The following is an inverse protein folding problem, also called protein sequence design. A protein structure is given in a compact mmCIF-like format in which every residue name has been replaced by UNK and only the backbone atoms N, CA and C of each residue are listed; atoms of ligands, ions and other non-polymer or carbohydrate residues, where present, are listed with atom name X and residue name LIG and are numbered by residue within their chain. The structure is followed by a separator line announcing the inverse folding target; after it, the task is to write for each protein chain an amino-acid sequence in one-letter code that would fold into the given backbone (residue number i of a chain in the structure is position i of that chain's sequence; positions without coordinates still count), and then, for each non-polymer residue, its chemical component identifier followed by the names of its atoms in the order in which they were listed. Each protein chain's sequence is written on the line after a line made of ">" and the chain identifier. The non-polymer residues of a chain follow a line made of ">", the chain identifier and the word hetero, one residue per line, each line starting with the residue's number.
data_IF_276989441943
#
_entry.id   IF_276989441943
#
_cell.length_a   1.000
_cell.length_b   1.000
_cell.length_c   1.000
_cell.angle_alpha   90.00
_cell.angle_beta   90.00
_cell.angle_gamma   90.00
#
_symmetry.space_group_name_H-M   'P 1'
#
loop_
_entity.id
_entity.type
_entity.pdbx_description
1 polymer ?
#
# COMPACT_ATOMS: atom_id res chain seq x y z
N UNK A 1 -10.95 -32.85 -59.05
CA UNK A 1 -11.23 -31.79 -57.93
C UNK A 1 -9.89 -31.59 -56.65
N UNK A 2 -9.32 -30.82 -56.85
CA UNK A 2 -7.71 -30.07 -56.43
C UNK A 2 -8.73 -29.39 -54.69
N UNK A 3 -8.43 -29.89 -53.53
CA UNK A 3 -9.01 -29.31 -52.49
C UNK A 3 -7.34 -28.58 -52.11
N UNK A 4 -7.50 -27.28 -51.89
CA UNK A 4 -7.21 -26.04 -51.59
C UNK A 4 -6.89 -25.85 -50.05
N UNK A 5 -5.93 -26.59 -49.37
CA UNK A 5 -5.53 -26.11 -48.13
C UNK A 5 -5.00 -24.91 -47.47
N UNK A 6 -6.60 -23.97 -47.53
CA UNK A 6 -5.69 -22.63 -46.95
C UNK A 6 -5.43 -22.81 -45.08
N UNK A 7 -3.86 -22.72 -45.34
CA UNK A 7 -3.58 -22.37 -43.85
C UNK A 7 -3.89 -21.27 -43.80
N UNK A 8 -4.11 -20.79 -42.45
CA UNK A 8 -4.14 -19.46 -41.72
C UNK A 8 -3.17 -19.67 -40.96
N UNK A 9 -2.03 -18.57 -40.90
CA UNK A 9 -1.41 -18.43 -39.88
C UNK A 9 -1.87 -17.97 -38.57
N UNK A 10 -1.51 -18.58 -37.70
CA UNK A 10 -2.06 -18.00 -36.04
C UNK A 10 -0.83 -17.32 -36.01
N UNK A 11 -1.12 -15.82 -36.11
CA UNK A 11 -0.46 -15.13 -35.42
C UNK A 11 -0.70 -15.23 -33.74
N UNK A 12 0.26 -15.54 -33.32
CA UNK A 12 0.87 -15.33 -31.70
C UNK A 12 0.68 -14.00 -31.20
N UNK A 13 0.18 -13.48 -30.52
CA UNK A 13 0.32 -11.94 -30.12
C UNK A 13 1.47 -12.57 -28.87
N UNK A 14 2.54 -12.36 -29.00
CA UNK A 14 3.77 -12.26 -27.76
C UNK A 14 3.19 -11.18 -26.69
N UNK A 15 2.58 -11.59 -25.71
CA UNK A 15 2.16 -10.73 -24.78
C UNK A 15 3.71 -10.26 -24.02
N UNK A 16 3.80 -8.97 -23.89
CA UNK A 16 5.20 -8.77 -23.46
C UNK A 16 5.30 -9.69 -22.16
N UNK A 17 6.63 -10.29 -21.94
CA UNK A 17 6.59 -10.56 -20.81
C UNK A 17 7.31 -10.05 -19.88
N UNK A 18 6.51 -10.49 -18.55
CA UNK A 18 6.86 -9.63 -16.93
C UNK A 18 8.37 -9.56 -16.66
N UNK A 19 8.74 -8.62 -16.88
CA UNK A 19 9.62 -8.55 -15.55
C UNK A 19 10.17 -8.05 -14.24
N UNK A 20 10.97 -8.87 -13.91
CA UNK A 20 11.55 -8.39 -12.28
C UNK A 20 12.01 -7.67 -11.96
N UNK A 21 11.79 -6.41 -11.54
CA UNK A 21 12.92 -5.55 -11.22
C UNK A 21 13.33 -5.81 -9.59
N UNK A 22 12.48 -6.03 -8.63
CA UNK A 22 12.57 -6.19 -7.36
C UNK A 22 12.05 -7.25 -6.68
N UNK A 23 12.71 -7.59 -5.89
CA UNK A 23 12.24 -8.76 -4.64
C UNK A 23 11.98 -7.58 -3.08
N UNK A 24 11.64 -7.78 -2.11
CA UNK A 24 11.30 -7.69 -0.88
C UNK A 24 10.86 -8.27 0.28
N UNK A 25 11.36 -7.86 1.28
CA UNK A 25 10.22 -8.61 2.56
C UNK A 25 10.28 -7.52 3.50
N UNK A 26 8.98 -7.63 3.75
CA UNK A 26 8.50 -6.37 4.07
C UNK A 26 7.77 -6.53 5.66
N UNK A 27 7.65 -5.53 6.36
CA UNK A 27 6.01 -6.04 7.84
C UNK A 27 5.43 -4.63 7.65
N UNK A 28 4.10 -4.61 7.41
CA UNK A 28 3.24 -3.71 7.11
C UNK A 28 2.02 -3.15 7.95
N UNK A 29 1.56 -2.25 8.24
CA UNK A 29 0.50 -1.46 8.94
C UNK A 29 -0.21 -0.93 8.24
N UNK A 30 -1.91 -1.60 7.74
CA UNK A 30 -1.97 -0.69 6.84
C UNK A 30 -3.52 -0.12 7.80
N UNK A 31 -4.04 1.40 7.08
CA UNK A 31 -5.58 1.53 7.90
C UNK A 31 -6.35 2.20 5.97
N UNK A 32 -7.61 1.00 6.42
CA UNK A 32 -8.31 1.40 5.39
C UNK A 32 -9.30 3.24 6.19
N UNK A 33 -9.12 3.98 5.13
CA UNK A 33 -9.74 5.56 5.13
C UNK A 33 -10.79 5.71 4.58
N UNK A 34 -11.76 6.65 4.69
CA UNK A 34 -12.74 7.64 4.23
C UNK A 34 -12.12 9.35 4.33
N UNK A 35 -11.70 9.36 3.29
CA UNK A 35 -11.00 11.08 3.13
C UNK A 35 -12.03 12.15 2.47
N UNK A 36 -12.46 13.16 2.70
CA UNK A 36 -13.07 13.78 1.84
C UNK A 36 -12.56 13.77 0.51
N UNK A 37 -13.78 13.32 -0.46
CA UNK A 37 -13.69 12.46 -1.95
C UNK A 37 -13.42 14.06 -2.49
N UNK A 38 -13.63 15.25 -2.22
CA UNK A 38 -13.43 16.37 -2.88
C UNK A 38 -12.29 16.61 -3.32
N UNK A 39 -11.29 16.50 -1.71
CA UNK A 39 -9.71 16.75 -1.81
C UNK A 39 -9.27 15.59 -2.33
N UNK A 40 -9.69 14.09 -2.24
CA UNK A 40 -9.43 13.40 -3.09
C UNK A 40 -9.13 13.01 -4.20
N UNK A 41 -10.26 13.76 -4.98
CA UNK A 41 -10.61 14.34 -6.55
C UNK A 41 -9.50 15.15 -7.11
N UNK A 42 -8.51 16.08 -6.43
CA UNK A 42 -7.12 16.97 -7.02
C UNK A 42 -6.31 16.34 -7.28
N UNK A 43 -6.16 14.95 -6.58
CA UNK A 43 -4.87 14.07 -6.89
C UNK A 43 -5.13 12.56 -7.78
N UNK A 44 -6.36 13.29 -8.05
CA UNK A 44 -6.85 11.92 -9.49
C UNK A 44 -6.17 12.35 -11.25
N UNK A 45 -5.79 11.74 -11.86
CA UNK A 45 -5.83 12.09 -13.13
C UNK A 45 -6.81 12.49 -14.27
N UNK A 46 -6.80 13.13 -14.88
CA UNK A 46 -8.19 12.97 -15.86
C UNK A 46 -8.77 12.09 -16.01
N UNK A 47 -9.90 11.97 -16.20
CA UNK A 47 -10.87 10.43 -16.48
C UNK A 47 -10.34 9.45 -15.19
N UNK A 48 -9.81 9.44 -14.04
CA UNK A 48 -9.84 8.75 -13.64
C UNK A 48 -11.00 8.96 -12.43
N UNK A 49 -11.33 7.76 -12.00
CA UNK A 49 -12.76 8.12 -10.52
C UNK A 49 -11.96 7.07 -9.53
N UNK A 50 -12.55 7.98 -8.40
CA UNK A 50 -12.39 6.71 -7.22
C UNK A 50 -13.65 5.82 -7.38
N UNK A 51 -13.28 4.38 -6.25
CA UNK A 51 -13.37 3.11 -6.91
C UNK A 51 -13.81 3.00 -5.16
N UNK A 52 -14.73 3.46 -4.57
CA UNK A 52 -15.10 2.98 -3.26
C UNK A 52 -15.54 1.58 -2.94
N UNK A 53 -15.12 0.79 -1.95
CA UNK A 53 -15.82 -0.69 -1.86
C UNK A 53 -17.43 -0.13 -0.92
N UNK A 54 -18.31 -0.81 -1.70
CA UNK A 54 -19.32 -0.79 -1.24
C UNK A 54 -19.87 -1.90 -0.17
N UNK A 55 -19.19 -2.61 0.15
CA UNK A 55 -19.32 -3.94 1.30
C UNK A 55 -18.30 -4.36 1.15
N UNK A 56 -18.30 -5.29 2.66
CA UNK A 56 -17.14 -5.79 3.51
C UNK A 56 -16.22 -4.90 4.36
N UNK A 57 -15.73 -5.26 4.89
CA UNK A 57 -14.60 -4.11 6.26
C UNK A 57 -13.93 -3.26 5.65
N UNK A 58 -13.88 -2.87 4.58
CA UNK A 58 -13.41 -1.88 3.72
C UNK A 58 -14.50 -1.29 3.29
N UNK A 59 -15.76 -1.08 3.67
CA UNK A 59 -16.77 -0.12 2.83
C UNK A 59 -16.18 1.08 3.21
N UNK A 60 -16.91 1.97 2.42
CA UNK A 60 -16.46 3.37 1.94
C UNK A 60 -15.50 3.81 2.33
N UNK A 61 -14.44 3.17 2.38
CA UNK A 61 -12.85 3.23 2.05
C UNK A 61 -12.35 3.70 0.50
N UNK A 62 -11.79 5.20 0.88
CA UNK A 62 -11.73 5.41 -0.77
C UNK A 62 -9.82 5.54 -0.63
N UNK A 63 -9.20 5.32 0.90
CA UNK A 63 -7.49 6.39 0.91
C UNK A 63 -7.52 5.06 1.16
N UNK A 64 -5.75 4.34 0.83
CA UNK A 64 -5.28 3.02 2.40
C UNK A 64 -4.26 4.20 2.76
N UNK A 65 -3.42 3.67 3.47
CA UNK A 65 -2.52 4.75 4.02
C UNK A 65 -2.15 3.26 4.45
N UNK A 66 -0.56 3.06 4.29
CA UNK A 66 0.32 2.13 3.65
C UNK A 66 1.66 1.45 5.42
N UNK A 67 1.83 1.93 5.86
CA UNK A 67 3.24 1.92 6.45
C UNK A 67 3.94 0.48 6.89
N UNK A 68 5.04 0.72 5.75
CA UNK A 68 5.85 -0.08 5.10
C UNK A 68 7.08 -0.65 5.75
N UNK A 69 8.12 -1.21 6.67
CA UNK A 69 9.01 -1.20 6.89
C UNK A 69 9.33 -2.39 6.01
N UNK A 70 10.49 -2.11 4.91
CA UNK A 70 10.74 -2.78 4.03
C UNK A 70 12.44 -3.44 4.13
N UNK A 71 12.42 -4.71 5.30
CA UNK A 71 13.51 -5.12 5.80
C UNK A 71 14.58 -5.23 5.10
N UNK A 72 14.21 -6.26 3.79
CA UNK A 72 15.48 -6.31 2.82
C UNK A 72 14.74 -5.87 0.92
N UNK A 73 15.53 -5.18 0.41
CA UNK A 73 15.00 -4.73 -0.85
C UNK A 73 16.21 -5.43 -1.82
N UNK A 74 16.19 -6.36 -2.81
CA UNK A 74 17.20 -6.72 -3.96
C UNK A 74 16.62 -6.86 -5.45
N UNK A 75 17.91 -6.65 -5.68
CA UNK A 75 17.60 -6.99 -7.38
C UNK A 75 16.89 -8.35 -7.61
N UNK A 76 17.12 -8.43 -9.24
CA UNK A 76 17.08 -9.90 -9.82
C UNK A 76 18.19 -10.90 -9.70
N UNK A 77 19.04 -10.00 -9.11
CA UNK A 77 20.34 -11.16 -9.25
C UNK A 77 20.50 -11.08 -7.41
N UNK A 78 19.78 -10.74 -6.97
CA UNK A 78 20.10 -11.34 -5.40
C UNK A 78 20.83 -10.23 -4.41
N UNK A 79 21.39 -9.10 -5.17
CA UNK A 79 21.88 -7.86 -4.71
C UNK A 79 20.80 -6.96 -3.80
N UNK A 80 21.79 -6.45 -3.12
CA UNK A 80 21.22 -5.69 -2.11
C UNK A 80 20.75 -3.93 -3.67
N UNK A 81 19.76 -3.67 -3.51
CA UNK A 81 19.13 -2.29 -4.10
C UNK A 81 19.53 -1.60 -3.21
N UNK A 82 19.83 -0.05 -3.56
CA UNK A 82 19.95 1.17 -2.86
C UNK A 82 20.15 0.45 -1.63
N UNK A 83 20.25 1.30 -0.60
CA UNK A 83 20.48 1.06 0.48
C UNK A 83 19.81 -0.38 1.20
N UNK A 84 19.18 -1.18 0.66
CA UNK A 84 19.09 -2.66 0.85
C UNK A 84 17.94 -2.62 1.58
N UNK A 85 17.11 -1.42 2.04
CA UNK A 85 16.03 -1.37 3.68
C UNK A 85 15.34 0.10 3.36
N UNK A 86 14.09 0.05 3.30
CA UNK A 86 13.77 1.52 3.35
C UNK A 86 12.71 1.51 4.29
N UNK A 87 12.30 2.57 4.75
CA UNK A 87 10.91 2.79 5.69
C UNK A 87 9.76 3.93 4.97
N UNK A 88 8.49 3.77 4.88
CA UNK A 88 8.05 4.66 4.14
C UNK A 88 6.46 4.41 4.82
N UNK A 89 5.60 5.83 4.28
CA UNK A 89 4.11 5.26 3.95
C UNK A 89 3.81 6.12 2.82
N UNK A 90 2.67 5.04 2.11
CA UNK A 90 2.37 4.71 1.20
C UNK A 90 0.95 5.01 0.96
N UNK A 91 0.82 6.17 0.25
CA UNK A 91 -0.74 6.70 0.22
C UNK A 91 -1.52 5.94 -1.08
N UNK A 92 -2.32 5.33 -1.38
CA UNK A 92 -3.08 4.69 -2.46
C UNK A 92 -4.39 4.91 -2.52
N UNK A 93 -4.76 5.18 -3.71
CA UNK A 93 -6.53 5.32 -3.77
C UNK A 93 -6.68 4.07 -4.46
N UNK A 94 -8.06 3.14 -4.41
CA UNK A 94 -8.91 2.30 -5.28
C UNK A 94 -9.32 3.11 -6.04
N UNK A 95 -8.85 2.66 -7.38
CA UNK A 95 -9.65 3.77 -8.45
C UNK A 95 -10.15 3.06 -9.88
N UNK A 96 -10.97 3.42 -10.57
CA UNK A 96 -11.50 2.92 -11.73
C UNK A 96 -10.69 3.73 -13.16
N UNK A 97 -9.61 3.23 -13.54
CA UNK A 97 -9.02 4.27 -14.42
C UNK A 97 -9.74 4.31 -15.94
N UNK A 98 -9.62 5.02 -16.86
CA UNK A 98 -10.33 5.47 -18.07
C UNK A 98 -10.69 4.16 -18.73
N UNK A 99 -10.04 3.18 -18.62
CA UNK A 99 -10.61 2.18 -19.64
C UNK A 99 -11.74 1.14 -18.68
N UNK A 100 -11.86 1.43 -17.54
CA UNK A 100 -12.94 1.15 -16.71
C UNK A 100 -12.07 -0.32 -15.52
N UNK A 101 -11.03 -0.40 -15.81
CA UNK A 101 -10.42 -1.39 -14.98
C UNK A 101 -10.16 -0.75 -13.28
N UNK A 102 -10.13 -1.74 -12.58
CA UNK A 102 -10.35 -1.32 -11.04
C UNK A 102 -8.84 -1.48 -10.62
N UNK A 103 -8.15 -0.27 -10.17
CA UNK A 103 -6.72 -0.67 -10.02
C UNK A 103 -6.26 0.24 -8.73
N UNK A 104 -4.84 0.37 -8.23
CA UNK A 104 -4.90 1.41 -7.26
C UNK A 104 -3.51 2.55 -7.83
N UNK A 105 -4.07 3.45 -7.68
CA UNK A 105 -3.79 4.98 -7.71
C UNK A 105 -2.52 5.50 -6.60
N UNK A 106 -0.94 5.37 -6.71
CA UNK A 106 -0.31 6.46 -5.78
C UNK A 106 -0.69 7.43 -6.02
N UNK A 107 -1.19 7.88 -4.98
CA UNK A 107 -1.07 9.48 -5.23
C UNK A 107 -0.12 10.67 -4.66
N UNK A 108 0.43 9.50 -3.15
CA UNK A 108 1.81 10.01 -2.55
C UNK A 108 2.41 9.15 -1.54
N UNK A 109 2.97 9.91 -0.97
CA UNK A 109 3.55 8.83 0.56
C UNK A 109 4.67 10.02 0.74
N UNK A 110 5.47 9.34 1.98
CA UNK A 110 6.50 10.19 2.99
C UNK A 110 7.31 8.69 3.33
N UNK A 111 8.82 8.90 2.83
CA UNK A 111 9.94 8.02 3.08
C UNK A 111 10.84 8.71 3.63
N UNK A 112 11.67 7.89 4.14
CA UNK A 112 13.40 8.17 4.63
C UNK A 112 14.10 8.77 3.30
N UNK A 113 14.00 7.64 2.59
CA UNK A 113 14.56 8.25 1.05
C UNK A 113 14.11 7.71 -0.18
N UNK A 114 13.71 8.64 -0.94
CA UNK A 114 12.91 8.79 -1.72
C UNK A 114 13.31 7.43 -3.25
N UNK A 115 14.70 7.93 -3.41
CA UNK A 115 15.42 7.14 -4.64
C UNK A 115 15.13 5.75 -4.03
N UNK A 116 15.11 5.25 -2.88
CA UNK A 116 15.08 3.40 -2.24
C UNK A 116 13.44 3.19 -2.57
N UNK A 117 12.54 3.67 -2.88
CA UNK A 117 10.91 3.84 -2.40
C UNK A 117 10.89 3.09 -3.72
N UNK A 118 9.91 2.06 -4.15
CA UNK A 118 9.12 1.32 -4.71
C UNK A 118 8.79 2.45 -5.50
N UNK A 119 9.41 1.77 -6.73
CA UNK A 119 9.19 2.68 -7.95
C UNK A 119 9.51 3.81 -8.61
N UNK A 120 9.63 3.73 -9.91
CA UNK A 120 9.74 5.84 -10.15
C UNK A 120 8.57 6.18 -9.69
N UNK A 121 7.23 6.09 -9.23
CA UNK A 121 5.90 6.68 -9.33
C UNK A 121 6.23 8.40 -9.21
N UNK A 122 7.27 8.99 -8.34
CA UNK A 122 7.83 10.65 -8.37
C UNK A 122 7.04 11.06 -7.32
N UNK A 123 6.16 10.88 -6.60
CA UNK A 123 5.43 11.33 -5.69
C UNK A 123 5.85 10.94 -4.44
N UNK A 124 6.82 10.26 -3.48
CA UNK A 124 7.06 10.22 -1.84
C UNK A 124 7.72 11.66 -1.60
N UNK A 125 7.64 12.53 -0.59
CA UNK A 125 8.46 13.31 0.28
C UNK A 125 9.46 12.78 1.01
N UNK A 126 11.08 13.18 0.93
CA UNK A 126 11.35 12.14 1.93
C UNK A 126 10.87 13.60 3.16
N UNK A 127 11.51 12.15 4.26
CA UNK A 127 11.42 12.81 5.97
C UNK A 127 12.17 12.20 6.68
N UNK A 128 12.52 13.17 7.97
CA UNK A 128 13.04 12.29 9.17
C UNK A 128 12.24 11.41 9.53
N UNK A 129 12.35 9.88 10.21
CA UNK A 129 11.94 8.93 10.85
C UNK A 129 12.34 8.69 11.79
N UNK A 130 11.08 8.58 12.77
CA UNK A 130 11.62 7.47 14.28
C UNK A 130 10.38 6.34 14.20
N UNK A 131 10.33 5.29 14.03
CA UNK A 131 9.77 3.74 14.50
C UNK A 131 10.34 3.23 15.57
N UNK A 132 9.37 3.05 16.40
CA UNK A 132 9.58 1.86 17.53
C UNK A 132 8.27 0.81 17.78
N UNK A 133 9.06 0.09 18.06
CA UNK A 133 8.43 -1.63 18.02
C UNK A 133 8.67 -2.51 19.15
N UNK A 134 7.72 -2.58 20.05
CA UNK A 134 7.76 -3.00 21.01
C UNK A 134 6.49 -4.44 20.85
N UNK A 135 7.24 -5.90 21.17
CA UNK A 135 6.14 -6.46 21.60
C UNK A 135 5.97 -7.52 23.10
N UNK A 136 5.53 -7.48 24.02
CA UNK A 136 4.95 -8.36 24.84
C UNK A 136 4.74 -9.41 24.90
N UNK A 137 5.41 -10.37 24.97
CA UNK A 137 5.37 -12.11 25.21
C UNK A 137 4.74 -12.71 26.25
N UNK A 138 3.95 -13.63 26.58
CA UNK A 138 3.78 -13.92 27.91
C UNK A 138 3.33 -15.71 27.21
N UNK A 139 3.85 -16.45 28.26
CA UNK A 139 3.24 -18.23 28.05
C UNK A 139 1.57 -18.27 28.26
N UNK A 140 0.98 -17.22 29.17
CA UNK A 140 -0.03 -17.12 28.84
C UNK A 140 -1.14 -16.15 28.86
N UNK A 141 -0.69 -15.41 27.93
CA UNK A 141 -1.05 -14.05 27.57
C UNK A 141 -1.17 -14.16 26.06
N UNK A 142 -2.03 -13.22 24.84
CA UNK A 142 -1.92 -13.08 23.66
C UNK A 142 -1.04 -12.18 23.70
N UNK A 143 -0.05 -12.11 22.70
CA UNK A 143 0.99 -11.21 22.15
C UNK A 143 0.31 -9.64 21.67
N UNK A 144 1.35 -8.82 22.86
CA UNK A 144 0.57 -7.64 22.99
C UNK A 144 1.49 -6.55 22.14
N UNK A 145 1.19 -5.93 20.97
CA UNK A 145 2.23 -5.28 20.07
C UNK A 145 1.89 -3.84 20.21
N UNK A 146 2.84 -2.97 20.38
CA UNK A 146 2.27 -1.40 19.99
C UNK A 146 3.59 -0.69 19.17
N UNK A 147 3.13 -0.09 18.17
CA UNK A 147 4.12 0.81 17.15
C UNK A 147 3.85 2.18 17.04
N UNK A 148 5.09 2.91 17.29
CA UNK A 148 5.15 4.29 17.00
C UNK A 148 5.69 4.74 15.60
N UNK A 149 4.94 5.56 15.22
CA UNK A 149 5.75 5.72 13.62
C UNK A 149 5.19 7.31 13.65
N UNK A 150 6.66 7.99 13.33
CA UNK A 150 6.48 9.20 13.37
C UNK A 150 7.43 9.50 12.19
N UNK A 151 6.88 10.66 10.91
CA UNK A 151 7.20 10.90 9.89
C UNK A 151 7.08 12.50 9.98
N UNK A 152 8.36 13.40 9.40
CA UNK A 152 8.45 14.82 8.99
C UNK A 152 9.36 14.98 7.92
N UNK A 153 8.87 15.62 7.51
CA UNK A 153 9.12 16.47 5.59
C UNK A 153 8.98 17.85 6.37
N UNK A 154 10.36 18.36 5.47
CA UNK A 154 11.24 19.83 5.33
C UNK A 154 9.58 20.52 4.64
N UNK A 155 8.91 19.96 3.98
CA UNK A 155 8.23 20.79 3.26
C UNK A 155 6.32 20.65 4.19
N UNK A 156 6.71 20.24 5.36
CA UNK A 156 5.56 20.55 6.53
C UNK A 156 4.86 19.58 6.71
N UNK A 157 4.93 18.40 6.00
CA UNK A 157 4.11 17.03 5.82
C UNK A 157 4.32 16.53 7.45
N UNK A 158 3.48 16.31 8.13
CA UNK A 158 3.76 15.82 9.29
C UNK A 158 2.76 14.48 9.92
N UNK A 159 3.21 13.35 9.93
CA UNK A 159 2.54 12.02 10.18
C UNK A 159 2.80 11.37 12.10
N UNK A 160 2.04 11.08 12.52
CA UNK A 160 2.32 9.99 13.46
C UNK A 160 1.61 9.46 13.82
N UNK A 161 1.51 8.54 14.15
CA UNK A 161 0.59 6.95 14.24
C UNK A 161 1.25 6.36 15.49
N UNK A 162 0.34 5.99 16.48
CA UNK A 162 0.63 4.93 17.97
C UNK A 162 -0.43 4.32 17.67
N UNK A 163 0.08 2.84 17.78
CA UNK A 163 -0.87 1.80 17.67
C UNK A 163 -0.44 0.76 19.10
N UNK A 164 -1.22 0.04 20.13
CA UNK A 164 -1.54 -0.95 20.92
C UNK A 164 -2.90 -1.97 20.48
N UNK A 165 -2.55 -2.61 20.28
CA UNK A 165 -3.22 -3.84 20.10
C UNK A 165 -2.61 -5.53 20.15
N UNK A 166 -3.59 -6.28 20.73
CA UNK A 166 -3.52 -7.62 20.53
C UNK A 166 -3.28 -8.63 19.55
N UNK A 167 -2.23 -8.89 19.23
CA UNK A 167 -1.97 -9.98 18.16
C UNK A 167 -3.25 -11.40 17.95
N UNK A 168 -3.37 -11.51 16.43
CA UNK A 168 -4.31 -12.58 16.67
C UNK A 168 -4.02 -13.52 15.98
N UNK A 169 -4.47 -14.68 15.54
CA UNK A 169 -4.11 -15.81 14.98
C UNK A 169 -3.45 -15.64 13.19
N UNK A 170 -2.91 -15.33 13.09
CA UNK A 170 -2.33 -14.80 11.65
C UNK A 170 -2.38 -15.88 10.50
N UNK A 171 -2.91 -15.86 9.49
CA UNK A 171 -3.04 -17.03 8.18
C UNK A 171 -2.25 -16.07 7.18
N UNK A 172 -1.56 -17.40 6.41
CA UNK A 172 -1.05 -17.54 4.87
C UNK A 172 -1.90 -17.00 3.67
N UNK A 173 -1.54 -16.13 3.38
CA UNK A 173 -2.16 -15.39 2.14
C UNK A 173 -1.50 -14.93 0.94
N UNK A 174 -2.34 -16.06 -0.35
CA UNK A 174 -1.68 -15.28 -1.62
C UNK A 174 -2.68 -13.99 -2.13
N UNK A 175 -2.06 -12.98 -2.25
CA UNK A 175 -2.99 -12.26 -2.89
C UNK A 175 -3.07 -11.92 -4.66
N UNK A 176 -3.76 -11.66 -5.70
CA UNK A 176 -3.68 -11.61 -7.04
C UNK A 176 -2.32 -10.89 -7.09
N UNK A 177 -2.34 -10.65 -8.46
CA UNK A 177 -1.49 -9.65 -8.59
C UNK A 177 -2.15 -8.62 -8.55
N UNK A 178 -1.24 -7.34 -8.21
CA UNK A 178 -2.15 -5.43 -8.22
C UNK A 178 -1.11 -4.83 -9.26
N UNK A 179 -1.59 -4.22 -9.77
CA UNK A 179 -1.55 -3.10 -10.67
C UNK A 179 -1.24 -1.66 -9.37
N UNK A 180 0.01 -0.99 -9.56
CA UNK A 180 -0.01 0.08 -8.95
C UNK A 180 0.43 1.24 -10.14
N UNK A 181 -0.29 1.88 -10.01
CA UNK A 181 -0.51 3.34 -11.20
C UNK A 181 0.29 4.73 -10.59
N UNK A 182 1.05 5.73 -11.02
CA UNK A 182 1.24 6.52 -10.95
C UNK A 182 0.34 8.05 -11.07
N UNK A 183 0.07 8.83 -9.84
CA UNK A 183 -0.91 9.46 -9.85
C UNK A 183 -0.12 10.79 -11.16
N UNK A 184 1.55 10.58 -10.29
CA UNK A 184 2.20 11.74 -11.55
C UNK A 184 2.63 11.61 -12.38
N UNK A 185 2.55 9.95 -13.02
CA UNK A 185 2.56 9.66 -14.45
C UNK A 185 1.66 8.47 -14.79
N UNK A 186 0.09 8.87 -14.79
CA UNK A 186 -0.79 7.79 -14.90
C UNK A 186 -0.21 6.54 -16.30
N UNK A 187 0.47 6.47 -17.09
CA UNK A 187 0.85 5.49 -17.91
C UNK A 187 1.52 4.70 -17.47
N UNK A 188 2.47 4.82 -16.36
CA UNK A 188 3.25 3.69 -15.51
C UNK A 188 2.59 3.06 -14.71
N UNK A 189 3.00 1.98 -14.08
CA UNK A 189 2.45 1.03 -13.69
C UNK A 189 3.28 -0.12 -13.28
N UNK A 190 3.69 -0.24 -12.05
CA UNK A 190 4.32 -1.89 -11.53
C UNK A 190 2.90 -2.69 -11.44
N UNK A 191 3.27 -4.10 -11.84
CA UNK A 191 2.91 -5.07 -10.63
C UNK A 191 3.14 -5.71 -9.54
N UNK A 192 2.68 -5.76 -8.81
CA UNK A 192 3.27 -6.32 -7.57
C UNK A 192 2.21 -8.03 -6.85
N UNK A 193 3.54 -8.61 -7.18
CA UNK A 193 2.88 -9.82 -6.88
C UNK A 193 3.68 -10.10 -5.26
N UNK A 194 2.18 -10.63 -4.36
CA UNK A 194 2.64 -10.59 -2.89
C UNK A 194 2.34 -12.27 -2.59
N UNK A 195 3.10 -12.58 -1.31
CA UNK A 195 2.61 -13.55 -0.65
C UNK A 195 2.70 -13.28 0.74
N UNK A 196 1.66 -12.97 1.55
CA UNK A 196 1.67 -12.15 2.99
C UNK A 196 1.58 -13.56 4.32
N UNK A 197 1.12 -13.47 5.22
CA UNK A 197 1.33 -13.58 6.54
C UNK A 197 0.37 -12.42 6.81
N UNK A 198 -1.10 -12.56 7.06
CA UNK A 198 -2.18 -11.54 7.65
C UNK A 198 -2.61 -11.84 8.89
N UNK A 199 -2.36 -10.37 10.11
CA UNK A 199 -3.26 -10.74 10.98
C UNK A 199 -4.75 -9.72 11.13
N UNK A 200 -5.50 -9.98 10.47
CA UNK A 200 -6.77 -9.37 10.22
C UNK A 200 -7.37 -8.55 12.03
N UNK A 201 -7.38 -7.11 11.76
CA UNK A 201 -7.60 -6.09 12.75
C UNK A 201 -8.54 -5.47 12.48
N UNK A 202 -9.91 -6.42 11.29
CA UNK A 202 -11.13 -5.01 10.97
C UNK A 202 -11.53 -4.96 11.84
N UNK A 203 -12.35 -3.92 12.00
CA UNK A 203 -13.57 -3.90 12.77
C UNK A 203 -14.55 -2.74 12.54
N UNK A 204 -15.44 -3.25 11.50
CA UNK A 204 -15.91 -1.67 10.89
C UNK A 204 -17.15 -1.63 11.75
N UNK A 205 -17.51 -2.10 12.87
CA UNK A 205 -18.52 -2.14 13.23
C UNK A 205 -18.57 -1.92 14.81
N UNK A 206 -17.84 -2.44 15.19
CA UNK A 206 -17.34 -2.07 17.03
C UNK A 206 -16.91 -1.17 17.23
N UNK A 207 -16.73 -0.47 18.43
CA UNK A 207 -15.81 0.27 19.15
C UNK A 207 -15.72 0.12 20.69
N UNK A 208 -14.43 -0.09 20.97
CA UNK A 208 -13.26 0.19 20.55
C UNK A 208 -13.05 -1.00 19.50
N UNK A 209 -12.29 -0.76 18.26
CA UNK A 209 -12.03 -1.72 17.51
C UNK A 209 -11.39 -3.38 17.92
N UNK A 210 -11.71 -4.08 17.43
CA UNK A 210 -11.08 -6.05 17.38
C UNK A 210 -9.54 -5.46 17.80
N UNK A 211 -8.97 -6.49 18.80
CA UNK A 211 -7.19 -6.35 18.66
C UNK A 211 -6.72 -5.33 19.38
N UNK A 212 -7.45 -3.83 18.85
CA UNK A 212 -7.09 -2.82 19.20
C UNK A 212 -7.25 -2.14 20.81
N UNK A 213 -5.90 -1.87 21.25
CA UNK A 213 -6.46 -1.32 22.76
C UNK A 213 -6.01 -0.10 22.63
N UNK A 214 -5.51 0.77 22.10
CA UNK A 214 -5.00 2.42 22.14
C UNK A 214 -4.60 2.65 20.57
N UNK A 215 -5.15 3.69 20.03
CA UNK A 215 -5.47 4.27 18.80
C UNK A 215 -5.26 5.78 19.04
N UNK A 216 -4.23 6.26 17.51
CA UNK A 216 -4.22 7.39 17.45
C UNK A 216 -3.32 7.78 16.16
N UNK A 217 -4.14 8.55 15.63
CA UNK A 217 -3.84 8.77 13.70
C UNK A 217 -3.34 10.13 14.08
N UNK A 218 -2.58 10.61 13.11
CA UNK A 218 -2.34 12.20 12.84
C UNK A 218 -1.90 12.22 11.64
N UNK A 219 -2.41 12.85 10.46
CA UNK A 219 -1.29 13.38 9.32
C UNK A 219 -2.08 14.43 8.92
N UNK A 220 -1.16 15.34 8.53
CA UNK A 220 -1.25 16.73 7.67
C UNK A 220 -0.39 17.48 7.52
N UNK A 221 -0.82 18.67 7.15
CA UNK A 221 0.32 19.97 7.03
C UNK A 221 0.96 19.46 4.64
N UNK A 222 1.07 20.40 4.43
CA UNK A 222 1.92 20.61 3.23
C UNK A 222 1.01 20.44 2.22
N UNK A 223 1.14 19.29 1.71
CA UNK A 223 0.49 19.30 0.26
C UNK A 223 -0.98 18.10 0.84
N UNK A 224 -0.92 17.42 1.35
CA UNK A 224 -1.58 16.10 2.52
C UNK A 224 -2.92 17.09 3.73
N UNK A 225 -2.63 18.40 3.52
CA UNK A 225 -3.67 19.09 4.81
C UNK A 225 -5.15 19.06 3.90
N UNK A 226 -5.72 19.08 2.95
CA UNK A 226 -6.91 18.80 2.59
C UNK A 226 -7.40 17.23 2.87
N UNK A 227 -6.25 16.29 2.67
CA UNK A 227 -6.97 14.76 2.59
C UNK A 227 -7.00 14.53 3.92
N UNK A 228 -6.23 15.40 5.14
CA UNK A 228 -6.25 15.02 6.66
C UNK A 228 -6.68 16.22 7.12
N UNK A 229 -7.54 16.65 7.02
CA UNK A 229 -8.18 17.94 7.91
C UNK A 229 -8.92 17.71 9.20
N UNK A 230 -8.84 16.24 9.52
CA UNK A 230 -9.82 15.73 10.82
C UNK A 230 -11.27 15.14 10.49
N UNK A 231 -11.43 15.53 9.34
CA UNK A 231 -12.54 14.73 9.28
C UNK A 231 -12.84 12.78 8.63
N UNK A 232 -11.28 12.85 8.38
CA UNK A 232 -11.16 11.70 7.77
C UNK A 232 -11.37 10.43 8.68
N UNK A 233 -12.32 8.99 8.22
CA UNK A 233 -12.19 8.31 8.87
C UNK A 233 -11.79 7.07 8.74
N UNK A 234 -11.02 6.21 10.27
CA UNK A 234 -10.42 4.80 9.71
C UNK A 234 -12.02 4.27 9.68
N UNK A 235 -11.43 3.67 8.53
CA UNK A 235 -12.78 2.07 8.23
C UNK A 235 -12.54 0.84 8.56
N UNK A 236 -11.09 0.69 8.32
CA UNK A 236 -10.51 -0.59 8.83
C UNK A 236 -8.94 -0.69 9.14
N UNK A 237 -8.84 -1.86 9.91
CA UNK A 237 -7.03 -1.62 10.19
C UNK A 237 -6.56 -3.81 9.56
N UNK A 238 -5.41 -3.43 8.91
CA UNK A 238 -4.53 -4.62 8.29
C UNK A 238 -3.44 -4.97 9.25
N UNK A 239 -2.71 -5.58 9.65
CA UNK A 239 -1.50 -6.16 10.68
C UNK A 239 -1.23 -7.21 9.83
N UNK A 240 0.39 -6.73 8.52
CA UNK A 240 0.52 -7.77 8.08
C UNK A 240 1.87 -8.02 8.67
N UNK A 241 2.11 -9.16 9.34
CA UNK A 241 3.32 -9.56 9.80
C UNK A 241 4.53 -9.97 9.22
N UNK A 242 4.46 -10.62 7.96
CA UNK A 242 5.20 -10.74 6.86
C UNK A 242 4.91 -10.60 5.63
N UNK A 243 5.85 -10.03 4.63
CA UNK A 243 4.84 -10.19 3.37
C UNK A 243 6.71 -10.65 2.53
N UNK A 244 6.37 -11.27 1.47
CA UNK A 244 7.49 -11.00 0.24
C UNK A 244 6.66 -10.29 -1.09
N UNK A 245 7.29 -9.46 -1.66
CA UNK A 245 7.00 -8.61 -2.40
C UNK A 245 7.80 -9.04 -4.15
N UNK A 246 6.84 -9.61 -4.81
CA UNK A 246 7.99 -9.38 -6.59
C UNK A 246 7.15 -7.85 -7.07
N UNK A 247 8.16 -6.99 -7.15
CA UNK A 247 8.37 -5.83 -8.55
C UNK A 247 8.53 -6.30 -10.23
N UNK A 248 7.68 -6.24 -10.42
CA UNK A 248 7.34 -6.76 -12.14
C UNK A 248 7.37 -5.50 -12.87
N UNK A 249 7.70 -5.14 -14.29
CA UNK A 249 7.30 -4.39 -15.35
C UNK A 249 6.88 -4.83 -16.37
N UNK A 250 5.75 -4.24 -16.92
CA UNK A 250 5.08 -5.29 -18.17
C UNK A 250 5.83 -4.86 -19.06
#
# INVERSE_FOLDING_TARGET
>A
MKKLFLILPLAAALAPAETMVEFSNETRFQLDLAVPQAALNAYLPPGWKSNIATQGAAKDCNLRVIFIDRVTINGPDGAPLGKGSNRLVFLAAPVTDPSGANVQLVIGGITEDPSDAPGPYGVYLPASIHIMRTNILSNSAPIIQTQDWTFAAASGEQLEMHIKYERGVAARRNTADTKYYSAKNPTFFQISRQEQVLDIMRNPTTNPPDHVQVFSFKFGGGSYAKLFDGTEKVVSWDNVLWLNRSILLP
#
